data_IF_956809931009
#
_entry.id   IF_956809931009
#
_cell.length_a   1.000
_cell.length_b   1.000
_cell.length_c   1.000
_cell.angle_alpha   90.00
_cell.angle_beta   90.00
_cell.angle_gamma   90.00
#
_symmetry.space_group_name_H-M   'P 1'
#
loop_
_entity.id
_entity.type
_entity.pdbx_description
1 polymer ?
#
# COMPACT_ATOMS: atom_id res chain seq x y z
N UNK A 1 -8.34 14.97 33.27
CA UNK A 1 -9.00 13.72 32.51
C UNK A 1 -7.54 13.33 31.17
N UNK A 2 -7.46 12.37 31.29
CA UNK A 2 -5.98 11.71 31.21
C UNK A 2 -6.25 11.46 29.25
N UNK A 3 -6.62 11.93 28.06
CA UNK A 3 -6.68 11.15 27.22
C UNK A 3 -5.85 10.30 27.02
N UNK A 4 -6.86 8.99 26.98
CA UNK A 4 -6.74 8.08 26.08
C UNK A 4 -5.14 7.42 25.83
N UNK A 5 -3.64 7.07 26.40
CA UNK A 5 -2.40 6.61 25.98
C UNK A 5 -2.66 6.96 24.80
N UNK A 6 -3.45 5.73 24.03
CA UNK A 6 -2.97 5.64 22.91
C UNK A 6 -4.29 6.21 21.40
N UNK A 7 -5.24 7.80 21.89
CA UNK A 7 -5.64 7.86 21.16
C UNK A 7 -5.10 9.06 20.56
N UNK A 8 -4.03 9.24 20.34
CA UNK A 8 -2.46 9.99 19.44
C UNK A 8 -2.75 8.87 18.72
N UNK A 9 -2.33 7.78 18.69
CA UNK A 9 -1.71 6.49 17.44
C UNK A 9 -3.33 6.11 16.80
N UNK A 10 -4.62 5.98 17.86
CA UNK A 10 -5.61 5.58 16.64
C UNK A 10 -5.68 7.15 16.01
N UNK A 11 -5.34 8.35 16.30
CA UNK A 11 -5.84 9.40 15.47
C UNK A 11 -4.86 9.44 14.09
N UNK A 12 -3.97 9.55 14.29
CA UNK A 12 -2.66 9.11 13.37
C UNK A 12 -3.23 8.13 12.28
N UNK A 13 -3.65 6.99 12.96
CA UNK A 13 -3.85 6.04 11.72
C UNK A 13 -4.82 5.92 11.15
N UNK A 14 -5.98 6.29 11.71
CA UNK A 14 -7.32 7.12 11.17
C UNK A 14 -7.15 8.35 9.86
N UNK A 15 -6.32 9.19 10.23
CA UNK A 15 -5.76 10.20 9.56
C UNK A 15 -4.63 10.05 8.57
N UNK A 16 -4.34 8.77 8.63
CA UNK A 16 -3.14 8.62 7.58
C UNK A 16 -3.80 7.15 6.30
N UNK A 17 -5.06 6.51 7.29
CA UNK A 17 -5.88 6.17 6.36
C UNK A 17 -7.02 6.94 5.10
N UNK A 18 -7.13 8.02 5.69
CA UNK A 18 -8.24 9.40 4.93
C UNK A 18 -7.76 9.41 3.40
N UNK A 19 -7.03 8.62 2.23
CA UNK A 19 -6.15 9.06 1.28
C UNK A 19 -6.84 10.23 0.76
N UNK A 20 -7.95 10.38 0.40
CA UNK A 20 -8.58 11.19 -0.85
C UNK A 20 -7.76 12.68 -0.15
N UNK A 21 -7.69 13.12 0.98
CA UNK A 21 -7.64 14.10 1.65
C UNK A 21 -6.31 15.05 1.24
N UNK A 22 -5.22 14.34 1.72
CA UNK A 22 -3.49 14.51 1.13
C UNK A 22 -3.36 14.46 -0.18
N UNK A 23 -4.10 13.42 -0.98
CA UNK A 23 -4.40 13.52 -2.19
C UNK A 23 -4.39 14.92 -2.92
N UNK A 24 -5.82 15.43 -2.42
CA UNK A 24 -6.90 16.83 -3.06
C UNK A 24 -5.53 17.95 -2.84
N UNK A 25 -5.16 18.35 -1.68
CA UNK A 25 -3.88 18.65 -0.73
C UNK A 25 -2.78 18.77 -2.34
N UNK A 26 -2.38 17.66 -2.93
CA UNK A 26 -1.21 17.61 -4.11
C UNK A 26 -1.86 18.02 -5.58
N UNK A 27 -3.38 17.77 -5.61
CA UNK A 27 -3.79 18.08 -7.19
C UNK A 27 -4.07 19.64 -7.09
N UNK A 28 -4.38 20.62 -5.58
CA UNK A 28 -4.47 21.62 -5.46
C UNK A 28 -2.58 22.77 -5.86
N UNK A 29 -1.98 21.68 -5.75
CA UNK A 29 -0.49 22.34 -5.90
C UNK A 29 0.20 21.29 -7.20
N UNK A 30 -0.34 20.93 -7.90
CA UNK A 30 0.16 20.11 -8.71
C UNK A 30 -0.19 20.83 -10.34
N UNK A 31 0.21 21.11 -11.25
CA UNK A 31 -0.18 22.00 -12.87
C UNK A 31 -1.41 21.50 -12.81
N UNK A 32 -2.35 21.87 -13.09
CA UNK A 32 -3.83 21.69 -14.17
C UNK A 32 -3.42 21.05 -15.21
N UNK A 33 -2.25 21.23 -16.08
CA UNK A 33 -2.27 20.55 -17.48
C UNK A 33 -1.20 19.46 -17.29
N UNK A 34 -0.87 18.94 -16.12
CA UNK A 34 -0.11 17.77 -15.73
C UNK A 34 -0.80 16.86 -14.81
N UNK A 35 -1.98 15.84 -15.39
CA UNK A 35 -2.74 15.32 -15.50
C UNK A 35 -1.73 13.50 -15.50
N UNK A 36 -0.83 13.73 -15.09
CA UNK A 36 0.06 12.40 -15.40
C UNK A 36 1.51 12.78 -14.34
N UNK A 37 1.41 13.39 -13.33
CA UNK A 37 2.28 13.56 -12.33
C UNK A 37 2.31 13.13 -11.34
N UNK A 38 0.76 11.86 -10.81
CA UNK A 38 0.72 11.31 -9.66
C UNK A 38 0.44 9.94 -10.54
N UNK A 39 0.90 8.86 -9.55
CA UNK A 39 0.00 7.30 -10.71
C UNK A 39 -0.03 6.51 -9.33
N UNK A 40 -1.34 6.21 -9.19
CA UNK A 40 -2.27 6.01 -8.40
C UNK A 40 -1.64 3.95 -8.46
N UNK A 41 -1.50 3.46 -7.18
CA UNK A 41 -0.91 1.90 -7.13
C UNK A 41 -1.86 1.06 -6.22
N UNK A 42 -2.65 0.71 -6.25
CA UNK A 42 -3.41 -0.68 -5.40
C UNK A 42 -2.30 -1.72 -5.15
N UNK A 43 -2.07 -1.67 -3.33
CA UNK A 43 -0.65 -2.84 -3.23
C UNK A 43 -1.30 -4.21 -3.22
N UNK A 44 -2.72 -4.01 -3.13
CA UNK A 44 -3.07 -5.24 -3.54
C UNK A 44 -2.55 -6.32 -4.64
N UNK A 45 -2.88 -5.18 -5.58
CA UNK A 45 -2.00 -5.70 -7.22
C UNK A 45 -1.00 -5.90 -7.07
N UNK A 46 -0.14 -5.55 -6.06
CA UNK A 46 1.55 -5.83 -6.31
C UNK A 46 1.76 -7.70 -6.06
N UNK A 47 0.50 -8.16 -5.35
CA UNK A 47 0.58 -9.60 -5.23
C UNK A 47 1.20 -10.59 -6.30
N UNK A 48 0.60 -10.22 -7.63
CA UNK A 48 0.28 -10.63 -8.78
C UNK A 48 2.19 -10.29 -9.22
N UNK A 49 2.69 -11.70 -9.04
CA UNK A 49 4.41 -11.94 -9.08
C UNK A 49 3.92 -12.00 -11.11
N UNK A 50 2.93 -12.40 -11.56
CA UNK A 50 3.16 -12.32 -13.34
C UNK A 50 3.89 -10.85 -13.78
N UNK A 51 3.71 -9.62 -12.97
CA UNK A 51 4.36 -8.45 -13.15
C UNK A 51 3.61 -8.09 -14.37
N UNK A 52 2.03 -8.13 -14.63
CA UNK A 52 1.20 -7.33 -15.16
C UNK A 52 0.49 -6.08 -14.76
N UNK A 53 0.61 -5.78 -13.44
CA UNK A 53 0.25 -4.41 -12.23
C UNK A 53 1.22 -3.68 -12.81
N UNK A 54 2.65 -3.83 -12.95
CA UNK A 54 3.64 -2.93 -13.20
C UNK A 54 3.57 -2.46 -14.50
N UNK A 55 2.94 -2.96 -15.55
CA UNK A 55 2.97 -2.91 -17.19
C UNK A 55 2.13 -1.13 -17.42
N UNK A 56 1.50 -1.02 -16.49
CA UNK A 56 1.05 0.40 -17.12
C UNK A 56 1.59 1.64 -16.09
N UNK A 57 2.44 1.35 -14.81
CA UNK A 57 3.16 1.93 -13.80
C UNK A 57 4.39 2.37 -15.32
N UNK A 58 5.07 1.22 -15.69
CA UNK A 58 6.26 1.23 -16.57
C UNK A 58 5.86 2.30 -17.98
N UNK A 59 4.65 2.22 -18.23
CA UNK A 59 4.09 3.11 -19.86
C UNK A 59 4.33 4.20 -19.15
N UNK A 60 3.49 4.36 -18.02
CA UNK A 60 3.71 5.97 -17.38
C UNK A 60 4.71 6.55 -16.68
N UNK A 61 5.83 5.79 -16.72
CA UNK A 61 6.80 6.28 -16.40
C UNK A 61 8.03 6.82 -17.59
N UNK A 62 7.32 6.35 -19.20
CA UNK A 62 7.98 6.42 -20.07
C UNK A 62 8.96 4.98 -20.65
N UNK A 63 9.59 4.01 -19.92
CA UNK A 63 10.42 2.86 -19.65
C UNK A 63 10.07 2.37 -21.17
N UNK A 64 11.17 1.81 -21.21
CA UNK A 64 10.93 0.64 -21.85
C UNK A 64 10.88 -0.85 -21.89
N UNK A 65 9.91 -1.65 -22.47
CA UNK A 65 9.10 -2.62 -22.48
C UNK A 65 9.96 -3.39 -21.35
N UNK A 66 9.99 -4.43 -20.63
CA UNK A 66 10.52 -5.40 -19.57
C UNK A 66 9.54 -6.38 -19.19
N UNK A 67 10.45 -7.45 -18.72
CA UNK A 67 9.46 -8.39 -18.57
C UNK A 67 9.72 -8.63 -17.29
N UNK A 68 8.69 -8.04 -16.15
CA UNK A 68 8.98 -8.07 -14.49
C UNK A 68 8.84 -9.28 -13.83
N UNK A 69 7.98 -10.03 -14.50
CA UNK A 69 7.84 -11.61 -14.33
C UNK A 69 9.37 -12.59 -13.64
N UNK A 70 10.65 -12.29 -13.90
CA UNK A 70 11.62 -12.86 -13.95
C UNK A 70 12.22 -11.98 -12.71
N UNK A 71 12.05 -10.91 -12.23
CA UNK A 71 12.42 -10.24 -11.44
C UNK A 71 11.29 -10.56 -10.10
N UNK A 72 10.34 -10.55 -10.16
CA UNK A 72 9.09 -10.46 -8.96
C UNK A 72 9.31 -11.72 -8.91
N UNK A 73 9.57 -13.09 -9.46
CA UNK A 73 9.36 -14.57 -9.05
C UNK A 73 11.27 -14.64 -7.99
N UNK A 74 11.60 -13.84 -8.66
CA UNK A 74 12.83 -13.96 -7.56
C UNK A 74 12.95 -13.94 -5.81
N UNK A 75 12.06 -12.77 -5.32
CA UNK A 75 11.78 -12.72 -4.30
C UNK A 75 11.62 -11.04 -4.11
N UNK A 76 12.02 -10.86 -2.92
CA UNK A 76 11.54 -9.54 -2.31
C UNK A 76 12.84 -8.44 -1.54
N UNK A 77 12.92 -7.59 -2.19
CA UNK A 77 13.70 -6.82 -1.26
C UNK A 77 13.09 -6.37 0.02
N UNK A 78 14.36 -5.67 1.55
CA UNK A 78 14.05 -5.50 2.68
C UNK A 78 13.14 -5.97 3.17
N UNK A 79 12.63 -7.12 3.57
CA UNK A 79 11.57 -8.26 4.07
C UNK A 79 12.73 -8.41 5.49
N UNK A 80 11.80 -6.93 6.02
CA UNK A 80 12.76 -6.38 7.55
C UNK A 80 12.07 -7.43 9.36
N UNK A 81 12.82 -8.19 9.54
CA UNK A 81 13.02 -8.26 11.15
C UNK A 81 13.36 -9.39 11.51
N UNK A 82 14.95 -9.30 12.38
CA UNK A 82 15.21 -9.80 12.88
C UNK A 82 15.74 -11.67 12.17
N UNK A 83 17.25 -11.52 11.92
CA UNK A 83 17.71 -12.48 11.70
C UNK A 83 18.19 -12.30 10.39
N UNK A 84 19.83 -12.13 10.02
CA UNK A 84 20.57 -12.82 8.75
C UNK A 84 19.82 -11.81 7.23
N UNK A 85 18.64 -11.22 6.82
CA UNK A 85 18.08 -10.67 6.07
C UNK A 85 18.87 -9.25 6.13
N UNK A 86 19.78 -9.06 5.32
CA UNK A 86 20.33 -7.68 5.26
C UNK A 86 19.41 -6.87 3.86
N UNK A 87 19.75 -5.05 4.51
CA UNK A 87 19.15 -4.37 3.52
C UNK A 87 19.94 -4.12 2.56
N UNK A 88 19.20 -4.21 0.97
CA UNK A 88 19.80 -4.43 -0.33
C UNK A 88 19.92 -5.51 -0.42
N UNK A 89 19.61 -6.65 0.17
CA UNK A 89 19.31 -8.19 -0.62
C UNK A 89 18.28 -8.41 -1.03
N UNK A 90 18.33 -9.44 -2.47
CA UNK A 90 17.21 -10.25 -2.42
C UNK A 90 16.64 -11.34 -1.57
N UNK A 91 15.75 -11.55 -0.75
CA UNK A 91 15.45 -12.39 -0.33
C UNK A 91 14.19 -13.48 -1.18
N UNK A 92 14.51 -14.50 -1.26
CA UNK A 92 13.72 -15.44 -1.95
C UNK A 92 12.56 -15.54 -1.57
N UNK A 93 11.16 -15.83 -2.10
CA UNK A 93 10.14 -16.05 -1.49
C UNK A 93 9.80 -17.25 -0.70
N UNK A 94 10.81 -18.19 -0.62
CA UNK A 94 11.30 -19.97 0.10
C UNK A 94 11.23 -19.37 1.30
N UNK A 95 12.81 -18.30 1.32
CA UNK A 95 12.76 -18.13 2.82
C UNK A 95 12.42 -17.07 3.67
N UNK A 96 11.23 -16.60 2.93
CA UNK A 96 10.14 -15.45 3.42
C UNK A 96 9.55 -16.38 4.24
N UNK A 97 8.61 -17.48 3.29
CA UNK A 97 7.48 -18.40 3.80
C UNK A 97 8.06 -19.04 5.72
N UNK A 98 9.13 -19.58 5.14
CA UNK A 98 10.05 -20.28 6.02
C UNK A 98 10.28 -19.38 7.47
N UNK A 99 10.19 -18.02 7.53
CA UNK A 99 10.53 -17.30 8.37
C UNK A 99 9.03 -16.34 8.67
N UNK A 100 7.98 -16.98 9.31
CA UNK A 100 7.04 -16.50 9.40
C UNK A 100 6.95 -15.10 9.93
N UNK A 101 8.07 -14.71 10.99
CA UNK A 101 8.05 -13.56 11.94
C UNK A 101 8.91 -12.10 10.93
N UNK A 102 9.46 -12.98 9.82
CA UNK A 102 10.57 -12.06 8.75
C UNK A 102 9.58 -10.95 8.43
N UNK A 103 7.97 -11.19 7.86
CA UNK A 103 7.27 -10.24 7.44
C UNK A 103 6.91 -9.08 8.58
N UNK A 104 6.99 -9.11 9.68
CA UNK A 104 6.58 -8.42 11.05
C UNK A 104 4.87 -8.32 10.84
N UNK A 105 4.49 -9.58 10.05
CA UNK A 105 3.07 -10.42 10.57
C UNK A 105 2.69 -10.47 11.82
N UNK A 106 3.50 -9.22 12.86
CA UNK A 106 3.29 -9.78 14.19
C UNK A 106 1.50 -9.89 14.63
N UNK A 107 1.17 -11.11 15.14
CA UNK A 107 0.19 -11.55 15.40
C UNK A 107 -1.37 -10.06 15.24
N UNK A 108 -2.02 -10.51 13.54
CA UNK A 108 -2.68 -9.43 13.35
C UNK A 108 -3.99 -9.61 14.84
N UNK A 109 -3.84 -8.25 15.43
CA UNK A 109 -4.94 -8.36 16.54
C UNK A 109 -6.32 -7.99 16.61
N UNK A 110 -6.99 -9.30 16.20
CA UNK A 110 -8.30 -9.61 15.64
C UNK A 110 -9.75 -8.08 15.64
N UNK A 111 -9.27 -7.24 14.93
CA UNK A 111 -10.57 -6.46 15.08
C UNK A 111 -12.05 -7.48 15.50
N UNK A 112 -12.82 -6.70 16.30
CA UNK A 112 -14.18 -7.10 16.63
C UNK A 112 -15.25 -7.09 15.18
N UNK A 113 -15.89 -7.90 14.49
CA UNK A 113 -16.45 -7.85 13.15
C UNK A 113 -17.62 -6.62 13.67
N UNK A 114 -17.92 -6.09 14.63
CA UNK A 114 -18.73 -4.85 15.05
C UNK A 114 -17.68 -3.74 14.68
N UNK A 115 -16.83 -3.29 14.82
CA UNK A 115 -15.70 -2.35 14.83
C UNK A 115 -15.12 -2.49 13.07
N UNK A 116 -14.72 -3.44 13.06
CA UNK A 116 -14.60 -3.52 11.62
C UNK A 116 -15.38 -2.77 10.37
N UNK A 117 -16.99 -3.22 10.75
CA UNK A 117 -17.92 -2.80 10.35
C UNK A 117 -17.74 -1.08 10.53
N UNK A 118 -18.03 -1.04 11.65
CA UNK A 118 -18.02 0.57 12.08
C UNK A 118 -16.98 1.63 11.17
N UNK A 119 -15.32 0.80 10.56
CA UNK A 119 -13.98 1.38 10.40
C UNK A 119 -14.50 1.54 8.92
N UNK A 120 -15.29 0.56 8.19
CA UNK A 120 -15.39 0.05 6.61
C UNK A 120 -16.61 1.19 6.14
N UNK A 121 -17.60 1.20 7.24
CA UNK A 121 -18.80 2.08 7.31
C UNK A 121 -17.97 3.87 7.01
N UNK A 122 -17.03 4.30 8.12
CA UNK A 122 -16.57 5.28 8.40
C UNK A 122 -15.78 6.01 7.12
N UNK A 123 -14.75 4.87 6.48
CA UNK A 123 -13.73 5.27 5.82
C UNK A 123 -14.38 5.02 3.85
N UNK A 124 -15.72 4.35 3.70
CA UNK A 124 -16.43 4.04 2.74
C UNK A 124 -16.66 5.45 1.76
N UNK A 125 -17.33 6.63 2.37
CA UNK A 125 -17.30 7.97 1.41
C UNK A 125 -16.30 8.24 1.12
N UNK A 126 -15.03 8.52 1.91
CA UNK A 126 -13.26 8.94 1.54
C UNK A 126 -12.93 8.01 0.57
N UNK A 127 -13.19 6.77 0.37
CA UNK A 127 -12.74 6.07 -0.42
C UNK A 127 -13.05 5.70 -1.72
N UNK A 128 -14.16 6.00 -1.78
CA UNK A 128 -15.41 6.54 -2.77
C UNK A 128 -14.90 7.75 -3.46
N UNK A 129 -14.49 8.63 -2.64
CA UNK A 129 -13.91 9.77 -3.71
C UNK A 129 -12.45 9.50 -4.07
N UNK A 130 -11.81 8.72 -3.15
CA UNK A 130 -10.65 8.74 -3.96
C UNK A 130 -10.38 8.45 -5.21
N UNK A 131 -11.33 6.91 -4.96
CA UNK A 131 -11.48 5.92 -6.83
C UNK A 131 -12.35 7.34 -7.45
N UNK A 132 -12.96 8.14 -7.64
CA UNK A 132 -13.54 8.86 -8.63
C UNK A 132 -12.24 9.80 -8.63
N UNK A 133 -11.67 10.47 -7.76
CA UNK A 133 -10.08 11.47 -7.74
C UNK A 133 -9.09 10.69 -8.68
N UNK A 134 -8.81 9.84 -8.76
CA UNK A 134 -7.90 8.70 -8.81
C UNK A 134 -8.00 7.70 -10.81
N UNK A 135 -9.57 7.68 -10.59
CA UNK A 135 -10.36 6.99 -11.76
C UNK A 135 -10.05 5.56 -11.55
N UNK A 136 -9.33 5.12 -10.56
CA UNK A 136 -9.17 3.54 -10.47
C UNK A 136 -9.97 3.18 -9.47
N UNK A 137 -10.13 1.80 -8.75
CA UNK A 137 -10.70 0.98 -7.64
C UNK A 137 -9.66 -0.01 -7.18
N UNK A 138 -9.59 0.19 -5.97
CA UNK A 138 -8.43 -1.24 -5.23
C UNK A 138 -9.96 -1.93 -4.88
N UNK A 139 -9.45 -3.12 -4.54
CA UNK A 139 -10.05 -4.09 -3.62
C UNK A 139 -9.72 -4.11 -2.18
N UNK A 140 -10.39 -3.41 -1.26
CA UNK A 140 -10.44 -2.57 -0.24
C UNK A 140 -11.58 -3.10 0.56
#
# INVERSE_FOLDING_TARGET
KIMDKNTHLLQSHLGRSLYALPLEWWYAQLPQDSNNNLYFVCTEELKDLSGQSLEPLRQWLGLPPFNFSTVLQQGAYNVGGHGNMAYDTSTSWASIQEQPNATGMETEIPLSAAFRRELESFLQPYNERLFQLVGKRCQW
#
